data_IF_657024738124
#
_entry.id   IF_657024738124
#
_cell.length_a   1.000
_cell.length_b   1.000
_cell.length_c   1.000
_cell.angle_alpha   90.00
_cell.angle_beta   90.00
_cell.angle_gamma   90.00
#
_symmetry.space_group_name_H-M   'P 1'
#
loop_
_entity.id
_entity.type
_entity.pdbx_description
1 polymer ?
#
# COMPACT_ATOMS: atom_id res chain seq x y z
N UNK A 1 -53.78 -6.46 -72.66
CA UNK A 1 -52.74 -7.62 -72.74
C UNK A 1 -51.80 -6.84 -71.85
N UNK A 2 -51.85 -7.44 -70.76
CA UNK A 2 -50.55 -7.08 -69.60
C UNK A 2 -50.36 -5.73 -69.30
N UNK A 3 -50.82 -5.60 -67.93
CA UNK A 3 -50.24 -5.68 -66.81
C UNK A 3 -48.41 -4.64 -66.95
N UNK A 4 -47.84 -4.15 -65.92
CA UNK A 4 -47.03 -3.80 -64.28
C UNK A 4 -47.08 -2.46 -64.49
N UNK A 5 -46.32 -1.91 -63.11
CA UNK A 5 -45.80 -1.12 -62.72
C UNK A 5 -46.82 0.39 -62.13
N UNK A 6 -47.45 -0.40 -61.28
CA UNK A 6 -48.03 1.06 -60.60
C UNK A 6 -46.94 0.41 -59.23
N UNK A 7 -45.94 1.17 -59.04
CA UNK A 7 -45.13 0.97 -57.70
C UNK A 7 -44.05 1.71 -58.19
N UNK A 8 -43.87 3.17 -57.41
CA UNK A 8 -42.58 3.89 -57.15
C UNK A 8 -43.30 6.07 -57.07
N UNK A 9 -44.72 5.75 -57.25
CA UNK A 9 -45.15 6.79 -56.38
C UNK A 9 -45.07 6.41 -54.64
N UNK A 10 -45.22 7.10 -54.15
CA UNK A 10 -45.25 7.43 -52.61
C UNK A 10 -43.92 6.73 -51.91
N UNK A 11 -42.34 7.92 -52.42
CA UNK A 11 -41.64 7.22 -51.07
C UNK A 11 -41.07 9.49 -51.44
N UNK A 12 -40.90 10.04 -50.25
CA UNK A 12 -40.53 11.65 -50.85
C UNK A 12 -42.21 12.20 -49.92
N UNK A 13 -42.51 11.87 -49.14
CA UNK A 13 -43.05 12.84 -47.94
C UNK A 13 -42.70 11.97 -47.06
N UNK A 14 -43.05 13.11 -45.51
CA UNK A 14 -42.77 12.76 -43.89
C UNK A 14 -41.84 12.05 -43.65
N UNK A 15 -40.54 12.38 -43.14
CA UNK A 15 -40.13 11.87 -41.80
C UNK A 15 -39.27 13.45 -41.71
N UNK A 16 -39.68 13.89 -40.79
CA UNK A 16 -39.19 15.06 -40.29
C UNK A 16 -39.45 15.42 -38.51
N UNK A 17 -38.91 13.99 -37.95
CA UNK A 17 -39.06 14.23 -36.52
C UNK A 17 -37.48 14.04 -36.34
N UNK A 18 -36.14 14.94 -36.20
CA UNK A 18 -35.34 15.50 -35.53
C UNK A 18 -35.84 14.88 -33.71
N UNK A 19 -35.78 13.49 -33.53
CA UNK A 19 -35.29 12.75 -32.21
C UNK A 19 -33.84 13.89 -32.04
N UNK A 20 -34.35 14.79 -30.90
CA UNK A 20 -33.04 15.26 -30.57
C UNK A 20 -32.69 14.14 -29.38
N UNK A 21 -31.76 12.99 -29.53
CA UNK A 21 -30.87 12.39 -28.12
C UNK A 21 -30.72 13.71 -27.35
N UNK A 22 -31.13 13.52 -25.98
CA UNK A 22 -29.76 14.28 -25.57
C UNK A 22 -28.70 13.33 -25.03
N UNK A 23 -27.78 13.50 -25.26
CA UNK A 23 -26.32 12.78 -25.50
C UNK A 23 -26.35 12.96 -23.89
N UNK A 24 -26.42 12.88 -23.04
CA UNK A 24 -26.28 13.79 -21.77
C UNK A 24 -24.27 12.39 -21.82
N UNK A 25 -23.39 12.99 -22.41
CA UNK A 25 -22.23 12.85 -22.22
C UNK A 25 -21.59 14.21 -20.94
N UNK A 26 -22.71 13.46 -19.72
CA UNK A 26 -22.01 13.81 -18.37
C UNK A 26 -20.74 12.90 -18.42
N UNK A 27 -19.70 13.73 -18.05
CA UNK A 27 -18.30 13.49 -17.50
C UNK A 27 -18.50 12.16 -16.65
N UNK A 28 -18.03 10.99 -16.68
CA UNK A 28 -17.75 9.88 -15.98
C UNK A 28 -17.01 10.78 -14.90
N UNK A 29 -17.27 11.10 -13.73
CA UNK A 29 -17.10 11.51 -12.58
C UNK A 29 -15.88 10.19 -11.79
N UNK A 30 -15.16 10.10 -12.16
CA UNK A 30 -14.76 8.93 -11.58
C UNK A 30 -14.43 9.08 -10.12
N UNK A 31 -14.62 8.16 -9.24
CA UNK A 31 -14.27 8.11 -7.91
C UNK A 31 -12.53 8.23 -7.46
N UNK A 32 -12.17 9.26 -7.14
CA UNK A 32 -10.65 8.71 -6.60
C UNK A 32 -10.31 8.18 -5.85
N UNK A 33 -10.96 7.57 -5.02
CA UNK A 33 -11.21 6.41 -4.26
C UNK A 33 -11.91 5.98 -4.11
N UNK A 34 -12.09 4.73 -5.31
CA UNK A 34 -12.89 3.76 -5.78
C UNK A 34 -12.18 2.46 -5.37
N UNK A 35 -13.05 1.47 -5.07
CA UNK A 35 -11.71 0.50 -4.14
C UNK A 35 -11.24 0.52 -3.00
N UNK A 36 -11.45 1.91 -2.48
CA UNK A 36 -10.89 1.75 -1.10
C UNK A 36 -11.79 2.29 -0.03
N UNK A 37 -11.42 1.49 1.22
CA UNK A 37 -12.52 1.44 2.34
C UNK A 37 -12.38 3.19 3.02
N UNK A 38 -12.91 3.56 3.41
CA UNK A 38 -12.99 4.67 4.38
C UNK A 38 -13.33 4.18 5.69
N UNK A 39 -11.47 3.94 6.45
CA UNK A 39 -11.93 3.70 7.82
C UNK A 39 -11.60 4.53 8.81
N UNK A 40 -11.44 6.28 8.47
CA UNK A 40 -11.78 7.35 9.91
C UNK A 40 -12.43 8.24 9.26
N UNK A 41 -13.23 9.27 9.82
CA UNK A 41 -13.22 10.32 9.46
C UNK A 41 -13.51 11.06 10.58
N UNK A 42 -12.46 12.43 10.85
CA UNK A 42 -12.43 13.35 11.66
C UNK A 42 -12.99 14.59 11.81
N UNK A 43 -13.86 15.03 12.34
CA UNK A 43 -14.89 15.94 11.98
C UNK A 43 -14.52 16.83 12.64
N UNK A 44 -14.60 18.23 12.26
CA UNK A 44 -14.18 19.76 12.75
C UNK A 44 -15.37 20.36 12.45
N UNK A 45 -15.47 21.93 12.96
CA UNK A 45 -16.71 22.50 12.42
C UNK A 45 -16.58 23.24 11.07
N UNK A 46 -15.45 23.16 10.32
CA UNK A 46 -15.27 24.03 9.36
C UNK A 46 -14.01 23.29 8.28
N UNK A 47 -14.23 21.95 8.56
CA UNK A 47 -14.15 20.67 7.31
C UNK A 47 -14.02 19.10 8.52
N UNK A 48 -13.63 17.98 7.45
CA UNK A 48 -13.55 17.09 7.75
C UNK A 48 -11.83 16.17 7.02
N UNK A 49 -11.32 15.42 8.06
CA UNK A 49 -10.15 14.29 7.45
C UNK A 49 -10.85 13.22 7.35
N UNK A 50 -10.51 12.73 6.09
CA UNK A 50 -10.88 11.06 5.98
C UNK A 50 -10.14 10.26 5.66
N UNK A 51 -9.69 9.24 6.24
CA UNK A 51 -8.50 7.91 5.67
C UNK A 51 -9.23 6.71 5.30
N UNK A 52 -8.27 6.57 3.72
CA UNK A 52 -8.68 5.43 3.02
C UNK A 52 -7.75 4.53 3.25
N UNK A 53 -8.09 3.03 3.08
CA UNK A 53 -7.07 2.39 3.08
C UNK A 53 -7.65 1.05 1.82
N UNK A 54 -6.85 0.00 1.37
CA UNK A 54 -7.10 -0.96 0.45
C UNK A 54 -7.81 -2.37 1.60
N UNK A 55 -7.53 -2.06 2.43
CA UNK A 55 -8.15 -2.74 3.81
C UNK A 55 -9.16 -2.45 4.76
N UNK A 56 -10.07 -2.95 5.16
CA UNK A 56 -10.93 -2.57 6.48
C UNK A 56 -10.06 -2.26 7.93
N UNK A 57 -8.88 -2.45 8.01
CA UNK A 57 -8.19 -1.21 8.94
C UNK A 57 -6.72 -1.17 9.15
N UNK A 58 -6.29 -0.52 9.61
CA UNK A 58 -5.18 -0.42 9.83
C UNK A 58 -4.28 -2.19 10.75
N UNK A 59 -2.79 -2.44 10.18
CA UNK A 59 -2.42 -3.33 10.74
C UNK A 59 -0.92 -3.14 11.36
N UNK A 60 -0.09 -4.14 11.91
CA UNK A 60 1.37 -4.12 12.10
C UNK A 60 1.64 -4.60 10.90
N UNK A 61 2.67 -3.79 10.16
CA UNK A 61 3.33 -3.85 8.89
C UNK A 61 3.24 -3.00 7.58
N UNK A 62 3.20 -2.99 6.49
CA UNK A 62 3.07 -1.91 5.53
C UNK A 62 1.89 -1.61 5.29
N UNK A 63 0.65 -0.30 5.61
CA UNK A 63 -0.14 -0.11 5.17
C UNK A 63 0.04 1.46 4.27
N UNK A 64 -0.58 1.43 3.27
CA UNK A 64 -1.09 2.27 2.10
C UNK A 64 -2.14 3.23 2.51
N UNK A 65 -2.21 4.37 2.45
CA UNK A 65 -3.03 5.33 2.99
C UNK A 65 -3.64 6.58 2.13
N UNK A 66 -4.62 6.69 2.07
CA UNK A 66 -4.84 7.81 1.16
C UNK A 66 -5.91 8.51 1.99
N UNK A 67 -5.20 10.05 2.36
CA UNK A 67 -6.16 11.06 2.55
C UNK A 67 -6.44 11.98 1.73
N UNK A 68 -8.07 12.54 2.47
CA UNK A 68 -8.80 13.76 1.76
C UNK A 68 -9.07 14.24 2.88
N UNK A 69 -9.20 15.80 2.48
CA UNK A 69 -9.71 16.56 3.44
C UNK A 69 -10.89 17.25 2.76
N UNK A 70 -12.00 17.87 3.31
CA UNK A 70 -13.27 18.12 2.93
C UNK A 70 -13.74 19.24 3.79
N UNK A 71 -13.65 20.72 2.84
CA UNK A 71 -14.21 21.86 3.23
C UNK A 71 -15.83 21.88 3.61
N UNK A 72 -15.84 22.06 4.64
CA UNK A 72 -17.61 22.10 5.40
C UNK A 72 -18.55 23.07 4.85
N UNK A 73 -18.07 24.68 4.38
CA UNK A 73 -18.36 25.53 3.83
C UNK A 73 -18.24 25.24 2.14
N UNK A 74 -17.48 25.05 1.51
CA UNK A 74 -17.74 25.20 -0.21
C UNK A 74 -17.98 23.65 -0.56
N UNK A 75 -18.57 22.49 0.53
CA UNK A 75 -18.95 21.35 0.23
C UNK A 75 -18.08 20.44 -0.43
N UNK A 76 -16.29 20.71 -0.89
CA UNK A 76 -15.71 20.15 -1.63
C UNK A 76 -14.52 20.18 -0.87
N UNK A 77 -13.77 18.88 -1.64
CA UNK A 77 -11.83 18.47 -1.44
C UNK A 77 -11.11 19.36 -1.28
N UNK A 78 -10.13 19.72 -0.82
CA UNK A 78 -9.28 20.66 -0.69
C UNK A 78 -7.79 20.07 -1.44
N UNK A 79 -7.55 20.70 -2.77
CA UNK A 79 -6.58 19.56 -3.62
C UNK A 79 -5.22 20.15 -3.47
N UNK A 80 -4.89 21.50 -2.22
CA UNK A 80 -3.87 22.18 -2.38
C UNK A 80 -3.40 22.36 -0.93
N UNK A 81 -4.47 21.55 -0.15
CA UNK A 81 -3.74 21.04 1.70
C UNK A 81 -2.20 20.91 1.74
N UNK A 82 -1.17 21.04 0.89
CA UNK A 82 0.08 20.46 0.99
C UNK A 82 0.25 19.52 2.82
N UNK A 83 -0.69 18.39 2.85
CA UNK A 83 -0.29 17.76 3.85
C UNK A 83 1.00 17.45 4.25
N UNK A 84 1.36 16.81 5.32
CA UNK A 84 2.70 16.20 6.11
C UNK A 84 2.03 15.57 7.11
N UNK A 85 2.76 13.98 7.27
CA UNK A 85 2.18 13.40 8.89
C UNK A 85 3.36 13.00 9.78
N UNK A 86 2.58 12.75 11.10
CA UNK A 86 4.22 11.78 11.27
C UNK A 86 3.51 10.86 12.63
N UNK A 87 3.56 9.61 12.56
CA UNK A 87 2.72 8.63 13.09
C UNK A 87 3.91 8.26 14.10
N UNK A 88 2.98 8.19 15.64
CA UNK A 88 3.72 8.47 17.11
C UNK A 88 3.01 7.15 17.40
N UNK A 89 4.00 6.02 17.77
CA UNK A 89 3.23 5.21 19.19
C UNK A 89 3.97 6.05 20.46
N UNK A 90 2.76 5.51 21.38
CA UNK A 90 2.37 6.03 22.82
C UNK A 90 3.01 4.66 23.71
N UNK A 91 3.58 4.50 24.48
CA UNK A 91 3.81 3.49 25.23
C UNK A 91 3.79 3.91 26.68
N UNK A 92 3.50 3.23 27.89
CA UNK A 92 3.85 3.79 29.34
C UNK A 92 4.90 4.67 29.31
N UNK A 93 5.99 4.06 29.14
CA UNK A 93 7.43 4.99 29.20
C UNK A 93 8.29 5.07 28.17
N UNK A 94 7.33 5.44 26.93
CA UNK A 94 8.57 5.48 25.92
C UNK A 94 7.43 6.19 25.00
N UNK A 95 8.20 6.58 24.00
CA UNK A 95 7.52 6.90 22.71
C UNK A 95 8.25 6.69 21.30
N UNK A 96 7.73 6.56 19.92
CA UNK A 96 8.67 5.99 18.79
C UNK A 96 7.63 6.14 17.72
N UNK A 97 8.47 6.98 16.38
CA UNK A 97 7.49 6.66 15.52
C UNK A 97 7.94 5.47 14.51
N UNK A 98 6.92 5.42 13.08
CA UNK A 98 7.32 4.46 12.06
C UNK A 98 8.33 4.55 10.83
N UNK A 99 8.58 4.32 10.25
CA UNK A 99 8.75 4.05 8.94
C UNK A 99 7.64 4.78 7.98
N UNK A 100 8.07 6.07 7.25
CA UNK A 100 6.62 6.48 6.50
C UNK A 100 7.25 7.66 5.23
N UNK A 101 6.10 7.35 4.21
CA UNK A 101 6.34 8.59 3.36
C UNK A 101 6.03 10.09 3.70
N UNK A 102 6.64 10.45 2.60
CA UNK A 102 5.61 11.98 2.41
C UNK A 102 4.52 11.93 1.59
N UNK A 103 3.25 12.41 1.93
CA UNK A 103 2.21 12.47 1.01
C UNK A 103 2.41 13.34 -0.11
N UNK A 104 1.92 12.29 -0.94
CA UNK A 104 1.99 12.97 -2.31
C UNK A 104 0.60 12.91 -2.93
N UNK A 105 0.51 13.79 -4.16
CA UNK A 105 -0.79 13.86 -4.72
C UNK A 105 -0.12 13.80 -6.15
N UNK A 106 -0.96 12.92 -7.03
CA UNK A 106 -0.91 12.84 -8.34
C UNK A 106 -2.12 13.79 -9.03
N UNK A 107 -0.89 14.95 -9.38
CA UNK A 107 -2.03 16.21 -10.07
C UNK A 107 -3.32 16.29 -10.30
N UNK A 108 -4.04 17.20 -9.60
CA UNK A 108 -5.24 17.38 -9.89
C UNK A 108 -6.02 16.16 -9.15
N UNK A 109 -5.68 15.28 -7.98
CA UNK A 109 -7.03 14.42 -7.52
C UNK A 109 -6.88 15.34 -6.13
N UNK A 110 -8.19 15.35 -5.73
CA UNK A 110 -8.30 15.42 -4.27
C UNK A 110 -7.69 14.53 -3.39
N UNK A 111 -6.64 13.71 -3.33
CA UNK A 111 -6.28 12.36 -2.23
C UNK A 111 -4.72 12.97 -2.62
N UNK A 112 -4.53 13.21 -1.42
CA UNK A 112 -3.16 12.16 -0.75
C UNK A 112 -2.80 10.94 -0.42
N UNK A 113 -1.38 10.44 -1.12
CA UNK A 113 -1.47 9.03 -0.90
C UNK A 113 0.19 9.01 -0.58
N UNK A 114 0.06 8.22 0.51
CA UNK A 114 1.53 7.71 1.26
C UNK A 114 1.67 6.05 1.95
N UNK A 115 2.48 5.88 2.50
CA UNK A 115 1.98 4.91 3.07
C UNK A 115 3.07 4.87 4.92
N UNK A 116 2.64 3.84 5.69
CA UNK A 116 3.14 3.79 7.01
C UNK A 116 3.79 2.45 7.12
N UNK A 117 4.84 2.32 8.04
CA UNK A 117 4.99 0.67 8.27
C UNK A 117 4.97 1.02 10.10
N UNK A 118 4.22 0.38 10.47
CA UNK A 118 3.36 -0.22 12.00
C UNK A 118 4.23 -0.80 11.97
N UNK A 119 5.11 -1.05 13.51
CA UNK A 119 6.02 -1.98 13.91
C UNK A 119 5.47 -2.89 15.37
N UNK A 120 4.39 -2.25 15.58
CA UNK A 120 3.61 -2.96 17.05
C UNK A 120 2.05 -2.41 16.75
N UNK A 121 1.37 -3.58 17.11
CA UNK A 121 -0.28 -2.99 17.57
C UNK A 121 -0.30 -2.39 18.43
N UNK A 122 -1.39 -1.78 18.89
CA UNK A 122 -2.23 -0.63 19.44
C UNK A 122 -2.68 -1.57 20.44
N UNK A 123 -2.99 -1.15 21.78
CA UNK A 123 -3.94 -1.21 22.67
C UNK A 123 -4.59 -0.14 23.83
N UNK A 124 -5.26 -0.76 24.89
CA UNK A 124 -6.06 0.43 25.52
C UNK A 124 -5.21 1.39 26.73
N UNK A 125 -3.55 0.71 26.09
CA UNK A 125 -2.86 1.55 26.94
C UNK A 125 -1.80 2.46 25.85
N UNK A 126 -1.45 1.19 25.15
CA UNK A 126 -0.10 2.28 24.22
C UNK A 126 -1.10 1.89 22.67
N UNK A 127 -0.90 3.25 22.08
CA UNK A 127 -1.76 3.57 20.88
C UNK A 127 -0.54 4.32 19.99
N UNK A 128 -1.47 4.15 18.87
CA UNK A 128 -1.07 5.22 17.30
C UNK A 128 -1.36 6.43 17.51
N UNK A 129 -0.97 7.46 17.50
CA UNK A 129 -1.20 8.81 16.91
C UNK A 129 -0.88 9.24 15.57
N UNK A 130 -1.37 9.82 14.51
CA UNK A 130 -0.97 10.40 13.48
C UNK A 130 -1.14 12.10 13.08
N UNK A 131 -0.13 12.40 13.69
CA UNK A 131 -0.52 13.92 13.86
C UNK A 131 -0.19 14.37 12.41
N UNK A 132 -1.36 14.90 11.67
CA UNK A 132 -1.43 16.02 10.35
C UNK A 132 -1.27 17.09 10.69
N UNK A 133 -0.21 17.48 9.67
CA UNK A 133 -0.31 18.81 9.19
C UNK A 133 -0.42 19.14 7.96
N UNK A 134 -1.98 20.54 7.81
CA UNK A 134 -2.03 21.01 6.35
C UNK A 134 -2.80 21.94 5.91
N UNK A 135 -2.56 22.70 4.67
CA UNK A 135 -3.74 23.56 4.82
C UNK A 135 -4.89 23.90 4.42
N UNK A 136 -5.90 24.95 5.09
CA UNK A 136 -7.17 24.79 5.00
C UNK A 136 -7.67 26.60 4.52
N UNK A 137 -7.85 26.70 3.71
CA UNK A 137 -8.11 27.79 2.95
C UNK A 137 -6.95 28.78 3.61
N UNK A 138 -5.61 28.62 3.18
CA UNK A 138 -4.32 29.59 3.86
C UNK A 138 -4.43 29.57 5.20
N UNK A 139 -5.37 28.80 6.12
CA UNK A 139 -4.82 28.77 7.49
C UNK A 139 -3.81 27.41 7.62
N UNK A 140 -3.10 27.45 8.35
CA UNK A 140 -2.60 26.32 8.87
C UNK A 140 -3.10 25.45 10.05
N UNK A 141 -3.30 23.99 9.89
CA UNK A 141 -4.33 22.93 11.01
C UNK A 141 -2.80 22.41 11.27
N UNK A 142 -3.64 21.83 12.51
CA UNK A 142 -2.74 20.17 12.88
C UNK A 142 -3.86 19.64 13.65
N UNK A 143 -3.86 18.62 13.18
CA UNK A 143 -4.36 17.72 14.19
C UNK A 143 -4.14 16.06 14.62
N UNK A 144 -4.22 16.05 15.96
CA UNK A 144 -4.17 14.62 16.34
C UNK A 144 -4.87 13.86 16.10
N UNK A 145 -4.83 12.57 15.38
CA UNK A 145 -5.63 11.16 15.07
C UNK A 145 -5.21 10.44 14.99
N UNK A 146 -5.89 9.29 16.53
CA UNK A 146 -5.61 8.40 17.32
C UNK A 146 -6.03 7.45 16.10
N UNK A 147 -5.38 6.18 16.09
CA UNK A 147 -5.66 5.52 15.18
C UNK A 147 -5.36 4.15 15.66
N UNK A 148 -6.03 3.30 15.11
CA UNK A 148 -5.83 1.47 15.71
C UNK A 148 -5.59 0.26 14.46
N UNK A 149 -4.34 0.11 15.27
CA UNK A 149 -2.96 -0.13 14.55
C UNK A 149 -3.27 -2.47 15.15
N UNK A 150 -4.21 -3.31 14.64
CA UNK A 150 -4.31 -4.58 14.91
C UNK A 150 -2.93 -5.76 14.06
N UNK A 151 -3.11 -6.68 15.01
CA UNK A 151 -1.73 -7.93 14.48
C UNK A 151 -2.61 -7.96 13.05
N UNK A 152 -1.68 -8.74 11.84
CA UNK A 152 -2.24 -9.07 10.72
C UNK A 152 -3.19 -10.07 10.96
N UNK A 153 -4.71 -10.13 10.62
CA UNK A 153 -5.83 -10.99 11.34
C UNK A 153 -5.23 -12.38 10.77
N UNK A 154 -4.22 -12.84 9.53
CA UNK A 154 -4.12 -14.09 8.99
C UNK A 154 -2.95 -14.76 9.98
N UNK A 155 -2.49 -13.65 10.78
CA UNK A 155 -0.98 -14.36 11.87
C UNK A 155 0.09 -14.35 11.21
N UNK A 156 0.54 -14.10 9.81
CA UNK A 156 1.28 -14.58 9.28
C UNK A 156 2.82 -13.38 8.87
N UNK A 157 3.34 -13.19 9.57
CA UNK A 157 4.79 -12.54 9.85
C UNK A 157 5.12 -12.00 8.09
N UNK A 158 4.44 -10.75 7.87
CA UNK A 158 5.14 -9.96 6.94
C UNK A 158 6.02 -8.63 7.13
N UNK A 159 6.23 -8.36 8.06
CA UNK A 159 7.22 -7.60 9.10
C UNK A 159 8.26 -8.02 9.92
N UNK A 160 9.54 -7.79 9.71
CA UNK A 160 10.78 -7.91 10.36
C UNK A 160 10.94 -6.75 11.08
N UNK A 161 11.55 -7.12 12.75
CA UNK A 161 12.49 -6.11 13.13
C UNK A 161 13.53 -6.46 13.61
N UNK A 162 14.93 -6.13 13.40
CA UNK A 162 16.28 -7.38 13.73
C UNK A 162 17.05 -6.43 14.13
N UNK A 163 18.12 -7.04 14.40
CA UNK A 163 19.87 -6.41 14.24
C UNK A 163 20.19 -6.77 13.53
N UNK A 164 21.35 -5.78 12.14
CA UNK A 164 22.18 -6.80 11.48
C UNK A 164 23.42 -6.96 12.10
N UNK A 165 24.23 -7.71 11.39
CA UNK A 165 25.51 -8.37 11.54
C UNK A 165 26.61 -7.07 12.06
N UNK A 166 26.16 -5.83 11.29
CA UNK A 166 26.96 -4.41 11.45
C UNK A 166 26.33 -3.36 12.64
N UNK A 167 25.32 -3.67 13.81
CA UNK A 167 24.87 -3.31 14.51
C UNK A 167 24.29 -2.03 14.13
N UNK A 168 23.68 -2.39 12.98
CA UNK A 168 22.52 -1.59 12.52
C UNK A 168 21.10 -2.35 13.01
N UNK A 169 20.26 -1.39 13.42
CA UNK A 169 18.62 -2.44 13.60
C UNK A 169 17.84 -1.68 12.33
N UNK A 170 17.36 -2.63 11.68
CA UNK A 170 16.25 -2.46 10.38
C UNK A 170 15.09 -2.99 11.05
N UNK A 171 14.04 -2.66 9.66
CA UNK A 171 12.84 -3.02 9.44
C UNK A 171 12.50 -3.18 8.02
N UNK A 172 11.87 -4.12 8.09
CA UNK A 172 11.85 -4.94 6.60
C UNK A 172 10.77 -5.22 6.31
N UNK A 173 9.63 -4.71 5.44
CA UNK A 173 8.34 -5.07 5.23
C UNK A 173 7.95 -5.37 3.94
N UNK A 174 7.00 -6.15 4.21
CA UNK A 174 6.43 -7.06 3.07
C UNK A 174 5.26 -5.81 2.25
N UNK A 175 5.18 -6.00 0.96
CA UNK A 175 4.24 -4.99 0.08
C UNK A 175 3.29 -5.60 -0.80
N UNK A 176 4.21 -6.41 -1.79
CA UNK A 176 3.44 -7.14 -2.70
C UNK A 176 3.79 -8.40 -2.96
N UNK A 177 3.13 -9.49 -3.55
CA UNK A 177 1.70 -9.50 -3.91
C UNK A 177 0.57 -9.15 -2.30
N UNK A 178 0.02 -8.50 -2.86
CA UNK A 178 -1.45 -8.35 -1.75
C UNK A 178 -2.43 -9.39 -2.49
N UNK A 179 -2.80 -9.77 -3.66
CA UNK A 179 -3.25 -11.26 -4.14
C UNK A 179 -2.52 -12.22 -4.54
N UNK A 180 -1.79 -13.11 -3.95
CA UNK A 180 -0.49 -13.53 -4.65
C UNK A 180 -1.54 -14.96 -5.22
N UNK A 181 -0.86 -15.40 -6.47
CA UNK A 181 -1.16 -16.79 -7.48
C UNK A 181 -0.48 -17.77 -7.73
N UNK A 182 -1.06 -18.51 -8.26
CA UNK A 182 -0.64 -19.40 -8.58
C UNK A 182 0.41 -19.52 -9.69
N UNK A 183 1.64 -18.17 -9.70
CA UNK A 183 2.02 -17.62 -11.35
C UNK A 183 3.67 -17.58 -10.59
N UNK A 184 3.96 -16.41 -11.28
CA UNK A 184 5.37 -15.33 -11.08
C UNK A 184 4.99 -14.39 -10.74
N UNK A 185 4.93 -13.94 -9.09
CA UNK A 185 4.24 -12.71 -8.90
C UNK A 185 5.16 -11.34 -8.78
N UNK A 186 4.88 -10.68 -8.71
CA UNK A 186 5.81 -9.23 -8.50
C UNK A 186 5.94 -9.30 -7.05
N UNK A 187 6.75 -9.20 -6.80
CA UNK A 187 7.39 -9.25 -5.49
C UNK A 187 8.13 -8.09 -4.82
N UNK A 188 7.41 -7.40 -3.51
CA UNK A 188 7.74 -5.73 -3.14
C UNK A 188 7.80 -6.05 -1.88
N UNK A 189 8.92 -5.14 -1.47
CA UNK A 189 9.06 -4.86 -0.27
C UNK A 189 10.08 -3.50 -0.09
N UNK A 190 9.83 -3.08 1.55
CA UNK A 190 10.75 -1.69 1.96
C UNK A 190 11.58 -1.69 2.78
N UNK A 191 12.34 -1.49 3.08
CA UNK A 191 13.55 -1.50 3.73
C UNK A 191 13.97 -0.49 4.42
N UNK A 192 14.34 -0.34 5.86
CA UNK A 192 14.40 1.07 6.20
C UNK A 192 15.35 0.53 7.57
N UNK A 193 16.10 1.50 7.52
CA UNK A 193 17.58 1.98 9.01
C UNK A 193 16.43 2.75 9.77
N UNK A 194 16.80 1.41 11.22
CA UNK A 194 16.20 2.52 12.68
C UNK A 194 17.35 3.52 12.83
N UNK A 195 17.58 4.68 12.93
CA UNK A 195 18.95 5.45 13.26
C UNK A 195 18.51 6.17 14.73
N UNK A 196 17.18 5.91 14.88
CA UNK A 196 16.97 6.00 16.32
C UNK A 196 15.39 6.37 16.24
N UNK A 197 14.56 6.28 17.41
CA UNK A 197 13.04 6.39 17.65
C UNK A 197 11.99 6.92 16.70
N UNK A 198 12.55 7.91 16.03
CA UNK A 198 12.10 9.05 15.28
C UNK A 198 12.80 9.07 13.72
N UNK A 199 13.75 8.41 13.24
CA UNK A 199 14.39 8.46 12.30
C UNK A 199 14.50 7.20 11.67
N UNK A 200 13.90 7.19 10.21
CA UNK A 200 13.82 5.38 10.04
C UNK A 200 13.92 5.89 8.19
N UNK A 201 15.69 6.11 7.89
CA UNK A 201 15.89 6.49 6.35
C UNK A 201 16.04 5.37 5.77
N UNK A 202 14.95 5.45 4.42
CA UNK A 202 15.26 4.15 3.46
C UNK A 202 16.38 3.69 3.15
N UNK A 203 16.77 2.83 3.16
CA UNK A 203 18.00 1.65 2.80
C UNK A 203 18.24 1.28 1.35
N UNK A 204 18.75 2.40 0.69
CA UNK A 204 18.99 1.87 -0.94
C UNK A 204 20.39 0.88 -1.06
N UNK A 205 20.28 0.50 -2.65
CA UNK A 205 21.39 -0.62 -3.10
C UNK A 205 21.90 -1.15 -2.16
N UNK A 206 20.72 -2.01 -1.04
CA UNK A 206 21.15 -3.31 -0.61
C UNK A 206 20.48 -4.86 -1.48
N UNK A 207 21.08 -5.83 -1.16
CA UNK A 207 20.19 -6.86 -1.79
C UNK A 207 19.41 -7.77 -0.87
N UNK A 208 18.78 -8.12 -1.26
CA UNK A 208 17.59 -9.52 -0.31
C UNK A 208 17.24 -10.63 -1.38
N UNK A 209 17.94 -11.80 -1.01
CA UNK A 209 18.44 -12.83 -1.60
C UNK A 209 16.48 -13.55 -1.42
N UNK A 210 15.90 -14.45 -2.49
CA UNK A 210 14.91 -15.05 -2.19
C UNK A 210 14.64 -16.46 -2.61
N UNK A 211 14.43 -16.93 -1.11
CA UNK A 211 14.18 -18.59 -1.11
C UNK A 211 12.93 -19.00 -0.88
N UNK A 212 11.66 -19.14 -1.70
CA UNK A 212 10.66 -19.23 -1.03
C UNK A 212 10.36 -21.00 -0.87
N UNK A 213 9.72 -21.63 -0.29
CA UNK A 213 9.65 -22.74 0.53
C UNK A 213 8.34 -23.02 1.03
N UNK A 214 8.34 -24.34 0.95
CA UNK A 214 6.75 -25.03 1.73
C UNK A 214 7.13 -25.43 2.49
N UNK A 215 7.70 -25.35 3.85
CA UNK A 215 7.72 -26.24 5.20
C UNK A 215 6.69 -27.18 5.50
N UNK A 216 5.73 -27.31 5.18
CA UNK A 216 4.55 -28.25 5.15
C UNK A 216 4.67 -29.59 4.20
N UNK A 217 5.20 -29.49 2.90
CA UNK A 217 5.70 -30.14 1.82
C UNK A 217 7.27 -30.88 1.34
N UNK A 218 7.54 -30.43 3.02
CA UNK A 218 9.02 -31.36 2.69
C UNK A 218 10.24 -30.11 2.07
N UNK A 219 9.65 -28.91 2.59
CA UNK A 219 10.84 -28.21 2.23
C UNK A 219 10.61 -27.35 0.59
N UNK A 220 9.50 -27.91 -0.13
CA UNK A 220 9.69 -28.04 -1.38
C UNK A 220 9.59 -26.52 -1.68
N UNK A 221 10.16 -25.89 -2.93
CA UNK A 221 10.81 -24.46 -3.76
C UNK A 221 9.64 -24.49 -4.97
N UNK A 222 10.00 -23.72 -5.66
CA UNK A 222 9.75 -22.77 -7.03
C UNK A 222 10.87 -22.22 -7.37
N UNK A 223 10.55 -22.47 -8.87
CA UNK A 223 11.65 -22.09 -10.09
C UNK A 223 12.01 -20.20 -9.85
N UNK A 224 12.32 -19.37 -10.65
CA UNK A 224 12.47 -18.73 -11.38
C UNK A 224 12.23 -17.35 -10.90
N UNK A 225 12.22 -17.42 -9.36
CA UNK A 225 12.53 -16.31 -8.21
C UNK A 225 13.49 -15.40 -8.31
N UNK A 226 13.09 -14.12 -8.38
CA UNK A 226 14.15 -13.25 -8.37
C UNK A 226 14.71 -12.44 -7.19
N UNK A 227 16.06 -12.17 -7.18
CA UNK A 227 16.31 -11.52 -5.47
C UNK A 227 15.64 -10.16 -5.89
N UNK A 228 15.11 -9.49 -4.56
CA UNK A 228 14.98 -8.47 -4.08
C UNK A 228 16.16 -7.52 -4.43
N UNK A 229 15.92 -6.06 -5.36
CA UNK A 229 16.89 -5.08 -5.87
C UNK A 229 15.94 -4.27 -5.71
N UNK A 230 16.49 -2.63 -5.13
CA UNK A 230 16.08 -1.33 -4.39
C UNK A 230 16.05 -0.65 -6.53
N UNK A 231 14.36 -0.30 -6.38
CA UNK A 231 14.02 0.59 -7.38
C UNK A 231 14.03 1.70 -7.13
N UNK A 232 14.89 2.88 -7.73
CA UNK A 232 15.28 4.26 -7.55
C UNK A 232 12.92 5.14 -7.62
N UNK A 233 12.74 4.44 -8.70
CA UNK A 233 11.76 4.95 -9.57
C UNK A 233 10.28 4.33 -8.25
N UNK A 234 10.27 3.14 -8.21
CA UNK A 234 9.16 2.93 -7.31
C UNK A 234 9.80 3.16 -5.15
N UNK A 235 10.88 3.66 -5.65
CA UNK A 235 11.58 3.78 -3.99
C UNK A 235 10.98 2.64 -3.15
N UNK A 236 11.03 1.29 -3.86
CA UNK A 236 10.57 0.27 -2.98
C UNK A 236 12.01 -1.20 -3.54
N UNK A 237 11.98 -2.13 -3.21
CA UNK A 237 12.61 -3.68 -2.94
C UNK A 237 11.92 -4.02 -4.64
N UNK A 238 12.00 -4.37 -5.91
CA UNK A 238 11.05 -4.91 -6.54
C UNK A 238 12.31 -6.34 -6.79
N UNK A 239 11.44 -7.36 -7.43
CA UNK A 239 11.88 -8.72 -7.52
C UNK A 239 10.59 -9.74 -7.69
N UNK A 240 11.06 -11.02 -8.15
CA UNK A 240 9.87 -11.59 -8.44
C UNK A 240 9.52 -13.22 -6.99
N UNK A 241 8.73 -13.49 -7.22
CA UNK A 241 8.00 -14.12 -6.43
C UNK A 241 7.23 -15.64 -6.88
N UNK A 242 7.99 -16.35 -7.36
CA UNK A 242 6.91 -17.77 -8.21
C UNK A 242 6.48 -18.64 -6.91
N UNK A 243 5.17 -19.13 -7.48
CA UNK A 243 4.28 -19.81 -6.50
C UNK A 243 3.64 -20.73 -7.26
N UNK A 244 4.09 -22.03 -6.92
CA UNK A 244 3.79 -23.13 -7.94
C UNK A 244 2.54 -23.56 -7.61
N UNK A 245 2.05 -23.52 -6.42
CA UNK A 245 0.83 -24.12 -5.33
C UNK A 245 0.19 -22.96 -4.55
N UNK A 246 -1.11 -23.23 -4.04
CA UNK A 246 -1.30 -22.75 -2.99
C UNK A 246 -1.07 -23.29 -1.72
N UNK A 247 -1.42 -22.45 -0.63
CA UNK A 247 -1.04 -23.37 0.90
C UNK A 247 -0.03 -22.25 1.36
N UNK A 248 0.42 -22.89 2.89
CA UNK A 248 1.37 -21.88 3.34
C UNK A 248 2.69 -21.88 3.33
N UNK A 249 3.70 -21.14 2.54
CA UNK A 249 4.40 -19.97 2.20
C UNK A 249 5.30 -19.47 3.26
N UNK A 250 6.95 -19.82 3.63
CA UNK A 250 7.97 -19.48 4.09
C UNK A 250 8.82 -18.50 3.16
N UNK A 251 8.99 -17.61 3.01
CA UNK A 251 9.78 -16.80 2.02
C UNK A 251 10.99 -16.74 2.78
N UNK A 252 12.19 -17.36 2.16
CA UNK A 252 13.33 -17.13 3.45
C UNK A 252 13.71 -15.97 2.64
N UNK A 253 14.63 -15.51 3.17
CA UNK A 253 15.23 -14.09 2.55
C UNK A 253 16.72 -13.86 3.44
N UNK A 254 17.63 -13.25 2.57
CA UNK A 254 19.00 -12.78 3.08
C UNK A 254 19.39 -11.29 2.65
N UNK A 255 19.48 -10.55 3.65
CA UNK A 255 20.16 -9.07 3.49
C UNK A 255 21.76 -9.09 3.71
N UNK A 256 22.04 -8.20 2.19
CA UNK A 256 23.30 -8.38 1.82
C UNK A 256 23.56 -7.02 2.01
N UNK A 257 24.66 -6.40 2.25
CA UNK A 257 24.97 -5.03 2.04
C UNK A 257 25.50 -4.73 0.30
N UNK A 258 25.80 -3.72 0.05
CA UNK A 258 26.93 -2.92 -1.23
C UNK A 258 28.07 -3.75 -1.37
N UNK A 259 28.69 -3.93 -0.32
CA UNK A 259 29.49 -5.47 -0.50
C UNK A 259 29.16 -6.29 -0.46
N UNK A 260 28.02 -6.92 -0.70
CA UNK A 260 27.90 -8.70 -0.51
C UNK A 260 28.29 -9.13 0.63
N UNK A 261 28.27 -8.54 1.85
CA UNK A 261 28.41 -9.23 2.95
C UNK A 261 26.58 -9.16 3.98
N UNK A 262 26.78 -10.31 4.34
CA UNK A 262 25.37 -10.66 4.58
C UNK A 262 25.44 -10.30 5.97
N UNK A 263 24.12 -9.64 6.11
CA UNK A 263 23.44 -8.72 7.76
C UNK A 263 23.04 -9.17 8.44
N UNK A 264 22.08 -10.16 7.53
CA UNK A 264 20.70 -11.25 8.53
C UNK A 264 20.69 -12.14 7.52
N UNK A 265 19.94 -13.55 7.80
CA UNK A 265 19.51 -14.78 7.44
C UNK A 265 20.38 -15.03 6.50
N UNK A 266 19.91 -16.88 6.07
CA UNK A 266 20.73 -17.74 5.82
C UNK A 266 20.79 -18.31 4.58
N UNK A 267 21.12 -19.00 4.17
CA UNK A 267 21.10 -20.11 2.98
C UNK A 267 20.12 -21.44 3.37
N UNK A 268 19.31 -21.23 2.92
CA UNK A 268 18.45 -22.46 3.08
C UNK A 268 19.01 -23.91 2.54
N UNK A 269 19.24 -24.44 3.14
CA UNK A 269 19.76 -26.29 2.53
C UNK A 269 19.01 -27.08 3.51
N UNK A 270 19.86 -28.38 3.36
CA UNK A 270 19.43 -29.68 4.04
C UNK A 270 19.40 -29.58 5.40
N UNK A 271 20.59 -29.02 6.05
CA UNK A 271 20.95 -28.61 7.20
C UNK A 271 20.61 -27.66 8.34
N UNK A 272 20.03 -26.12 7.45
CA UNK A 272 19.63 -25.30 7.53
C UNK A 272 18.24 -25.44 7.22
N UNK A 273 17.24 -25.29 7.30
CA UNK A 273 15.62 -25.66 6.28
C UNK A 273 15.28 -24.46 6.27
N UNK A 274 15.35 -22.92 7.27
CA UNK A 274 14.88 -22.03 7.05
C UNK A 274 15.92 -20.91 7.26
N UNK A 275 15.46 -19.96 6.75
CA UNK A 275 16.52 -18.69 7.39
C UNK A 275 15.77 -17.43 8.17
N UNK A 276 16.44 -17.41 9.53
CA UNK A 276 16.37 -16.30 10.57
C UNK A 276 15.21 -14.93 10.23
N UNK A 277 15.56 -14.40 8.73
CA UNK A 277 15.13 -13.63 8.22
C UNK A 277 13.83 -14.37 6.67
N UNK A 278 12.73 -13.60 7.62
CA UNK A 278 11.60 -14.44 6.67
C UNK A 278 10.23 -13.54 6.35
N UNK A 279 9.63 -13.86 5.30
CA UNK A 279 7.94 -14.05 5.62
C UNK A 279 7.37 -15.04 5.31
N UNK A 280 6.23 -15.07 5.82
CA UNK A 280 5.32 -15.63 5.72
C UNK A 280 4.07 -15.49 5.04
N UNK A 281 3.46 -16.19 3.61
CA UNK A 281 2.33 -16.06 2.89
C UNK A 281 1.11 -17.34 2.74
N UNK A 282 -0.20 -17.53 2.57
CA UNK A 282 -0.82 -18.50 2.96
C UNK A 282 -2.29 -17.53 1.73
N UNK A 283 -2.24 -18.48 1.07
CA UNK A 283 -3.40 -17.87 -0.30
C UNK A 283 -3.82 -19.18 -1.05
#
# INVERSE_FOLDING_TARGET
MKTLKYIFAIIILSISFVSCSEDNDDPVVSNPVEGLTKIYEFSQADHSVEIYTDKTNLEVGYNEISIRIKDMASDKYVTNAAPTWMPMMHMETMEHSAPHTLLSNTEESSVYKGYIVFQMAGNDTEYWEVMLNYNLNGQAMEEAMMVDVSQPADGLNKTQVFMGSDDTRYILAYVNPKDPKVAINDFQAVLYKMENMMSFPMVENYKITVDPRMPGMGNHSSPNNEDLTYNATTKMYNGKLSLTMTGYWKINLKLMNANGEVLKGEDVTELNPESSLYFELEF
#
